data_IF_103951262541
#
_entry.id   IF_103951262541
#
_cell.length_a   1.000
_cell.length_b   1.000
_cell.length_c   1.000
_cell.angle_alpha   90.00
_cell.angle_beta   90.00
_cell.angle_gamma   90.00
#
_symmetry.space_group_name_H-M   'P 1'
#
loop_
_entity.id
_entity.type
_entity.pdbx_description
1 polymer ?
#
# COMPACT_ATOMS: atom_id res chain seq x y z
N UNK A 1 18.19 -13.91 4.11
CA UNK A 1 17.29 -12.10 4.37
C UNK A 1 17.31 -12.12 5.88
N UNK A 2 17.95 -11.26 6.76
CA UNK A 2 17.56 -10.73 7.87
C UNK A 2 16.25 -10.11 7.62
N UNK A 3 14.95 -10.60 8.69
CA UNK A 3 13.76 -9.84 8.51
C UNK A 3 14.20 -8.30 9.55
N UNK A 4 14.39 -7.22 9.00
CA UNK A 4 14.69 -6.29 10.01
C UNK A 4 13.17 -5.58 10.37
N UNK A 5 12.79 -5.82 11.44
CA UNK A 5 11.25 -5.10 11.91
C UNK A 5 11.69 -3.82 12.15
N UNK A 6 10.95 -2.67 11.35
CA UNK A 6 11.25 -1.08 11.31
C UNK A 6 10.71 -0.62 12.87
N UNK A 7 10.74 -0.27 13.92
CA UNK A 7 10.77 0.87 14.92
C UNK A 7 9.59 1.60 14.47
N UNK A 8 8.42 1.63 15.73
CA UNK A 8 7.47 2.24 15.45
C UNK A 8 7.60 4.06 14.50
N UNK A 9 8.50 4.73 14.89
CA UNK A 9 8.64 6.06 14.62
C UNK A 9 9.05 5.81 13.10
N UNK A 10 10.20 4.92 13.04
CA UNK A 10 10.61 4.61 11.42
C UNK A 10 9.35 4.63 10.84
N UNK A 11 8.90 3.30 10.59
CA UNK A 11 7.47 2.84 10.43
C UNK A 11 6.44 3.91 9.88
N UNK A 12 6.14 5.16 10.51
CA UNK A 12 5.13 5.89 10.77
C UNK A 12 6.00 6.99 9.44
N UNK A 13 7.53 7.06 9.37
CA UNK A 13 7.91 8.17 8.42
C UNK A 13 7.74 7.86 6.90
N UNK A 14 7.84 6.26 7.18
CA UNK A 14 7.70 5.56 5.67
C UNK A 14 6.54 5.41 4.99
N UNK A 15 5.29 5.24 5.93
CA UNK A 15 3.79 5.31 6.21
C UNK A 15 3.33 7.05 5.43
N UNK A 16 3.83 7.45 5.65
CA UNK A 16 3.86 9.15 5.70
C UNK A 16 4.84 9.02 3.56
N UNK A 17 5.84 8.61 3.74
CA UNK A 17 5.91 8.63 2.79
C UNK A 17 5.97 8.49 1.29
N UNK A 18 4.92 6.97 1.84
CA UNK A 18 4.50 6.41 0.80
C UNK A 18 2.83 7.24 0.49
N UNK A 19 2.34 7.22 1.36
CA UNK A 19 1.16 8.25 0.91
C UNK A 19 1.23 9.69 -0.40
N UNK A 20 2.61 9.94 0.23
CA UNK A 20 3.39 11.50 -0.27
C UNK A 20 4.07 11.35 -1.66
N UNK A 21 4.10 9.89 -2.10
CA UNK A 21 5.35 9.44 -3.33
C UNK A 21 3.62 8.95 -4.11
N UNK A 22 2.79 8.65 -3.76
CA UNK A 22 1.36 7.55 -4.18
C UNK A 22 0.74 9.09 -4.43
N UNK A 23 0.58 10.29 -3.89
CA UNK A 23 -0.25 11.27 -4.19
C UNK A 23 0.64 11.85 -5.36
N UNK A 24 1.74 12.08 -5.37
CA UNK A 24 2.70 12.56 -6.28
C UNK A 24 3.28 11.83 -7.76
N UNK A 25 2.49 10.27 -7.98
CA UNK A 25 2.66 9.65 -9.23
C UNK A 25 2.08 10.86 -10.45
N UNK A 26 3.14 10.41 -11.42
CA UNK A 26 2.83 11.23 -12.51
C UNK A 26 1.58 11.26 -13.52
N UNK A 27 1.62 12.27 -14.18
CA UNK A 27 0.01 12.15 -14.54
C UNK A 27 0.02 11.19 -16.46
N UNK A 28 1.18 10.48 -16.32
CA UNK A 28 1.47 9.75 -17.44
C UNK A 28 1.00 8.36 -16.91
N UNK A 29 0.89 8.16 -16.00
CA UNK A 29 -0.33 6.91 -15.29
C UNK A 29 -1.95 7.67 -15.36
N UNK A 30 -2.55 6.71 -15.87
CA UNK A 30 -3.85 7.01 -15.86
C UNK A 30 -4.92 7.21 -14.55
N UNK A 31 -5.57 8.45 -14.31
CA UNK A 31 -6.37 8.33 -13.00
C UNK A 31 -7.32 7.57 -13.05
N UNK A 32 -7.51 6.68 -12.45
CA UNK A 32 -8.77 5.49 -11.99
C UNK A 32 -8.85 4.82 -10.93
N UNK A 33 -9.81 4.11 -10.91
CA UNK A 33 -9.63 2.87 -9.53
C UNK A 33 -10.02 1.77 -10.16
N UNK A 34 -9.37 1.46 -11.43
CA UNK A 34 -9.79 0.19 -11.78
C UNK A 34 -9.39 -1.19 -11.69
N UNK A 35 -7.98 -0.72 -10.99
CA UNK A 35 -6.81 -1.42 -10.49
C UNK A 35 -6.85 -1.57 -9.26
N UNK A 36 -7.51 -0.74 -8.54
CA UNK A 36 -7.47 -0.16 -7.09
C UNK A 36 -8.47 0.13 -6.75
N UNK A 37 -8.47 -0.54 -5.73
CA UNK A 37 -10.22 0.21 -4.59
C UNK A 37 -9.50 -0.41 -3.37
N UNK A 38 -8.77 0.37 -2.60
CA UNK A 38 -8.56 0.50 -1.32
C UNK A 38 -9.36 1.21 -0.04
N UNK A 39 -10.02 2.07 -0.57
CA UNK A 39 -11.46 2.62 0.27
C UNK A 39 -11.71 2.14 0.99
N UNK A 40 -11.80 1.79 2.50
CA UNK A 40 -12.85 1.45 3.20
C UNK A 40 -12.54 0.19 3.33
N UNK A 41 -11.71 -0.42 3.08
CA UNK A 41 -11.38 -1.48 2.65
C UNK A 41 -11.03 -2.51 4.29
N UNK A 42 -11.61 -3.31 4.04
CA UNK A 42 -11.25 -4.51 4.98
C UNK A 42 -11.02 -6.02 4.94
N UNK A 43 -10.57 -6.67 5.26
CA UNK A 43 -9.78 -7.78 5.08
C UNK A 43 -11.00 -8.81 5.19
N UNK A 44 -11.64 -9.68 4.08
CA UNK A 44 -12.49 -10.74 3.96
C UNK A 44 -12.24 -11.54 5.09
N UNK A 45 -13.70 -11.91 6.03
CA UNK A 45 -13.51 -12.54 7.05
C UNK A 45 -13.29 -14.30 6.96
N UNK A 46 -13.78 -14.71 5.24
CA UNK A 46 -13.67 -16.21 5.24
C UNK A 46 -12.20 -16.02 4.72
N UNK A 47 -11.08 -15.17 4.28
CA UNK A 47 -9.98 -15.02 3.97
C UNK A 47 -9.43 -15.30 5.65
N UNK A 48 -9.67 -14.10 6.25
CA UNK A 48 -9.04 -14.12 7.54
C UNK A 48 -8.80 -16.03 8.80
N UNK A 49 -10.58 -16.51 8.29
CA UNK A 49 -10.53 -17.85 8.98
C UNK A 49 -9.64 -18.85 8.29
N UNK A 50 -9.78 -19.27 7.02
CA UNK A 50 -8.69 -19.60 6.05
C UNK A 50 -7.39 -19.42 6.25
N UNK A 51 -6.75 -18.74 6.43
CA UNK A 51 -5.72 -18.07 6.75
C UNK A 51 -4.92 -17.62 8.10
N UNK A 52 -6.03 -17.79 8.75
CA UNK A 52 -5.96 -17.72 10.61
C UNK A 52 -5.14 -16.27 11.17
N UNK A 53 -5.68 -15.85 9.90
CA UNK A 53 -5.18 -14.26 10.76
C UNK A 53 -5.45 -12.81 9.92
N UNK A 54 -6.00 -11.63 10.79
CA UNK A 54 -5.90 -10.22 9.79
C UNK A 54 -4.71 -10.09 8.90
N UNK A 55 -3.69 -10.05 9.64
CA UNK A 55 -1.86 -9.73 8.85
C UNK A 55 -2.14 -10.64 7.68
N UNK A 56 -2.43 -11.99 7.54
CA UNK A 56 -2.54 -13.18 6.53
C UNK A 56 -3.68 -12.80 5.49
N UNK A 57 -4.69 -12.02 5.72
CA UNK A 57 -5.76 -11.92 4.83
C UNK A 57 -4.99 -10.76 4.31
N UNK A 58 -5.03 -9.77 5.04
CA UNK A 58 -4.43 -8.63 4.38
C UNK A 58 -3.06 -8.87 3.26
N UNK A 59 -2.06 -9.26 3.62
CA UNK A 59 -1.01 -9.89 2.80
C UNK A 59 -1.73 -10.44 1.31
N UNK A 60 -2.27 -11.74 1.80
CA UNK A 60 -2.67 -11.79 0.45
C UNK A 60 -3.51 -10.97 -0.59
N UNK A 61 -4.48 -10.31 0.29
CA UNK A 61 -5.74 -9.19 -0.71
C UNK A 61 -4.06 -8.66 -1.70
N UNK A 62 -3.07 -7.84 -0.96
CA UNK A 62 -1.94 -7.03 -1.49
C UNK A 62 -1.37 -7.65 -2.39
N UNK A 63 -1.00 -9.16 -2.39
CA UNK A 63 -0.15 -10.11 -3.13
C UNK A 63 -1.16 -10.19 -4.55
N UNK A 64 -2.70 -10.40 -4.37
CA UNK A 64 -3.29 -10.40 -5.36
C UNK A 64 -3.41 -9.21 -6.31
N UNK A 65 -3.58 -7.91 -5.62
CA UNK A 65 -3.97 -7.21 -6.42
C UNK A 65 -2.84 -6.75 -7.23
N UNK A 66 -1.27 -6.29 -6.57
CA UNK A 66 0.16 -6.00 -6.86
C UNK A 66 1.21 -6.64 -7.39
N UNK A 67 0.23 -8.24 -7.04
CA UNK A 67 1.66 -8.98 -7.58
C UNK A 67 0.63 -10.55 -8.44
N UNK A 68 -0.04 -10.42 -8.94
CA UNK A 68 -1.14 -11.11 -9.56
C UNK A 68 -0.63 -12.76 -10.37
N UNK A 69 0.63 -12.50 -10.83
CA UNK A 69 1.47 -13.58 -11.30
C UNK A 69 2.73 -13.90 -10.57
N UNK A 70 2.42 -13.48 -8.98
CA UNK A 70 3.55 -13.69 -7.79
C UNK A 70 4.82 -13.28 -7.56
N UNK A 71 5.09 -13.16 -6.66
CA UNK A 71 6.02 -12.43 -5.83
C UNK A 71 7.25 -12.44 -6.69
N UNK A 72 7.74 -13.49 -7.63
CA UNK A 72 8.92 -13.50 -8.66
C UNK A 72 8.81 -13.40 -10.03
N UNK A 73 7.54 -12.75 -10.11
CA UNK A 73 7.48 -12.29 -11.63
C UNK A 73 8.11 -10.64 -11.47
N UNK A 74 8.90 -10.18 -11.19
CA UNK A 74 9.56 -9.19 -11.18
C UNK A 74 9.36 -7.87 -10.22
N UNK A 75 9.52 -6.72 -10.17
CA UNK A 75 8.97 -5.22 -9.20
C UNK A 75 7.44 -4.98 -10.04
N UNK A 76 7.07 -4.51 -8.64
CA UNK A 76 5.97 -4.04 -8.09
C UNK A 76 5.41 -3.33 -9.54
N UNK A 77 4.58 -3.39 -10.79
CA UNK A 77 4.53 -1.97 -12.06
C UNK A 77 3.19 -1.63 -11.45
N UNK A 78 2.85 -0.12 -10.75
CA UNK A 78 1.83 0.51 -10.38
C UNK A 78 1.33 0.91 -12.05
N UNK A 79 -0.56 0.55 -12.39
CA UNK A 79 -0.84 0.78 -13.46
C UNK A 79 -1.61 2.07 -13.40
N UNK A 80 -2.15 2.56 -12.71
CA UNK A 80 -3.01 4.01 -12.74
C UNK A 80 -2.64 4.36 -11.11
N UNK A 81 -2.97 5.97 -11.43
CA UNK A 81 -2.71 6.04 -10.07
C UNK A 81 -4.20 7.09 -9.00
N UNK A 82 -4.42 7.36 -8.47
CA UNK A 82 -5.34 8.44 -7.57
C UNK A 82 -5.79 7.45 -6.05
N UNK A 83 -7.32 8.18 -5.79
CA UNK A 83 -7.10 7.73 -4.45
C UNK A 83 -7.32 6.44 -4.06
N UNK A 84 -8.05 5.88 -5.34
CA UNK A 84 -8.24 3.68 -4.55
C UNK A 84 -6.74 3.74 -4.40
N UNK A 85 -5.33 4.19 -5.26
CA UNK A 85 -3.99 3.49 -5.05
C UNK A 85 -3.82 4.14 -3.50
N UNK A 86 -4.05 5.44 -3.43
CA UNK A 86 -3.84 6.04 -2.31
C UNK A 86 -3.94 5.59 -1.30
N UNK A 87 -5.06 5.34 -0.81
CA UNK A 87 -5.78 4.41 0.34
C UNK A 87 -5.08 3.47 0.60
N UNK A 88 -4.29 2.58 -0.28
CA UNK A 88 -3.34 1.86 0.59
C UNK A 88 -2.70 2.17 1.32
N UNK A 89 -2.08 3.40 1.39
CA UNK A 89 -1.19 3.58 2.74
C UNK A 89 -2.44 3.46 4.18
N UNK A 90 -3.38 4.08 4.09
CA UNK A 90 -4.23 3.79 5.43
C UNK A 90 -4.70 2.36 5.78
N UNK A 91 -4.50 1.88 4.72
CA UNK A 91 -4.57 -0.04 4.64
C UNK A 91 -3.33 -0.60 5.68
N UNK A 92 -2.35 -0.02 5.17
CA UNK A 92 -1.22 -0.40 5.77
C UNK A 92 -0.78 0.30 7.36
N UNK A 93 -1.55 1.46 7.37
CA UNK A 93 -1.23 2.20 8.70
C UNK A 93 -1.64 1.72 9.84
N UNK A 94 -3.02 1.26 9.43
CA UNK A 94 -4.47 0.81 10.11
C UNK A 94 -4.01 -0.67 10.49
N UNK A 95 -3.48 -1.48 9.82
CA UNK A 95 -2.79 -2.81 10.37
C UNK A 95 -1.40 -2.91 10.87
N UNK A 96 -0.38 -2.13 10.60
CA UNK A 96 0.62 -2.03 10.70
C UNK A 96 0.56 -1.55 12.23
N UNK A 97 -0.66 -0.73 13.10
CA UNK A 97 -0.68 -0.35 14.27
C UNK A 97 -1.23 -1.20 14.75
N UNK A 98 -2.38 -1.92 14.43
CA UNK A 98 -2.66 -3.12 15.20
C UNK A 98 -1.83 -4.23 15.17
N UNK A 99 -1.44 -4.18 14.10
CA UNK A 99 0.49 -5.43 14.22
C UNK A 99 1.49 -4.91 14.18
N UNK A 100 1.64 -3.94 15.07
CA UNK A 100 3.40 -3.26 14.42
C UNK A 100 4.86 -4.64 14.44
N UNK A 101 4.71 -5.57 15.13
CA UNK A 101 5.84 -6.68 14.68
C UNK A 101 5.59 -6.93 13.22
N UNK A 102 4.41 -7.12 12.11
CA UNK A 102 4.01 -7.86 10.88
C UNK A 102 5.20 -7.37 9.75
N UNK A 103 6.59 -7.99 9.70
CA UNK A 103 7.25 -7.67 8.87
C UNK A 103 7.07 -7.93 7.76
N UNK A 104 5.98 -8.55 7.02
CA UNK A 104 5.43 -8.49 5.95
C UNK A 104 4.66 -7.58 5.82
N UNK A 105 3.74 -6.97 6.45
CA UNK A 105 3.10 -5.74 6.14
C UNK A 105 4.03 -4.45 6.38
N UNK A 106 4.90 -4.45 6.77
CA UNK A 106 6.09 -3.47 6.88
C UNK A 106 6.98 -3.37 5.31
N UNK A 107 6.88 -4.81 5.30
CA UNK A 107 7.84 -4.83 3.69
C UNK A 107 6.58 -3.95 2.51
N UNK A 108 5.34 -4.39 2.83
CA UNK A 108 4.61 -3.96 1.75
C UNK A 108 4.86 -2.50 1.60
N UNK A 109 4.97 -1.43 2.99
CA UNK A 109 5.06 -0.34 2.69
C UNK A 109 6.31 -0.09 1.82
N UNK A 110 7.56 -0.68 2.35
CA UNK A 110 8.85 -0.49 1.42
C UNK A 110 8.71 -0.65 0.11
N UNK A 111 8.05 -1.94 -0.37
CA UNK A 111 7.83 -2.47 -1.70
C UNK A 111 7.10 -1.17 -2.40
N UNK A 112 6.20 -0.60 -1.97
CA UNK A 112 5.22 0.27 -2.53
C UNK A 112 5.94 1.87 -2.61
N UNK A 113 6.31 2.33 -1.84
CA UNK A 113 7.32 3.04 -2.04
C UNK A 113 8.57 2.66 -2.82
N UNK A 114 9.24 1.72 -3.06
CA UNK A 114 9.99 1.35 -4.51
C UNK A 114 9.09 1.52 -5.85
N UNK A 115 8.35 0.96 -5.69
CA UNK A 115 7.45 0.81 -6.96
C UNK A 115 6.60 2.24 -7.27
N UNK A 116 6.15 3.11 -6.36
CA UNK A 116 6.35 4.40 -6.83
C UNK A 116 7.09 5.49 -7.36
N UNK A 117 8.25 5.18 -6.70
CA UNK A 117 9.67 5.95 -7.11
C UNK A 117 10.30 5.38 -8.53
N UNK A 118 9.73 3.96 -9.04
CA UNK A 118 10.03 3.18 -10.06
C UNK A 118 9.05 4.04 -11.04
N UNK A 119 7.85 4.48 -10.85
CA UNK A 119 6.99 5.19 -11.62
C UNK A 119 7.30 6.75 -12.19
N UNK A 120 8.36 6.75 -11.49
CA UNK A 120 8.26 8.20 -10.97
C UNK A 120 7.77 9.20 -10.48
N UNK A 121 7.61 8.68 -9.08
CA UNK A 121 6.74 9.99 -8.08
C UNK A 121 7.74 10.73 -7.94
N UNK A 122 7.12 11.93 -7.42
CA UNK A 122 7.90 13.07 -6.80
C UNK A 122 7.02 13.02 -5.59
N UNK A 123 8.05 13.53 -4.16
CA UNK A 123 7.58 13.57 -3.20
C UNK A 123 5.96 15.02 -2.89
N UNK A 124 4.65 14.82 -2.92
CA UNK A 124 4.14 15.84 -2.65
C UNK A 124 3.81 16.35 -1.14
N UNK A 125 3.70 17.08 -0.78
CA UNK A 125 3.62 17.87 0.85
C UNK A 125 1.69 18.43 0.59
N UNK A 126 0.78 17.93 -0.48
CA UNK A 126 -0.50 18.23 -0.60
C UNK A 126 -1.12 16.89 -0.81
N UNK A 127 -2.41 17.27 0.66
CA UNK A 127 -3.14 15.96 0.45
C UNK A 127 -4.02 15.91 -0.72
N UNK A 128 -3.76 14.95 -1.30
CA UNK A 128 -4.24 14.32 -2.61
C UNK A 128 -6.08 13.76 -2.28
N UNK A 129 -6.88 14.08 -0.99
CA UNK A 129 -8.22 14.57 -0.52
C UNK A 129 -8.80 15.54 -0.36
N UNK A 130 -8.30 16.34 -1.83
CA UNK A 130 -9.42 17.32 -2.12
C UNK A 130 -10.63 16.78 -3.19
N UNK A 131 -11.35 15.92 -2.65
CA UNK A 131 -12.78 16.46 -2.76
C UNK A 131 -13.51 16.35 -1.47
N UNK A 132 -13.45 16.74 -0.48
CA UNK A 132 -14.52 17.01 0.18
C UNK A 132 -15.61 18.31 0.00
N UNK A 133 -16.45 18.09 -0.94
CA UNK A 133 -17.36 19.28 -1.17
C UNK A 133 -18.45 18.76 -0.46
N UNK A 134 -19.20 19.59 0.73
CA UNK A 134 -20.25 19.56 1.22
C UNK A 134 -21.75 18.97 0.30
#
# INVERSE_FOLDING_TARGET
MSVHILDPPALQSHLQELRELLCGLPSTLPQGTRHYNFKGFVPDPEKVEDYGSVEAAVNQALEVIFCPQGRQAGPIILKERGDGLTAVADVLHKYTEEFPLTAILQKWTLDLISAARHAGAVRTALDCVQTRIF
#
